data_IF_200220521226
#
_entry.id   IF_200220521226
#
_cell.length_a   1.000
_cell.length_b   1.000
_cell.length_c   1.000
_cell.angle_alpha   90.00
_cell.angle_beta   90.00
_cell.angle_gamma   90.00
#
_symmetry.space_group_name_H-M   'P 1'
#
loop_
_entity.id
_entity.type
_entity.pdbx_description
1 polymer ?
#
# COMPACT_ATOMS: atom_id res chain seq x y z
N UNK A 1 10.82 9.27 -15.92
CA UNK A 1 10.87 7.87 -15.95
C UNK A 1 10.15 7.06 -15.37
N UNK A 2 11.32 6.21 -14.69
CA UNK A 2 11.13 5.45 -13.80
C UNK A 2 9.99 5.54 -12.75
N UNK A 3 9.99 6.44 -11.91
CA UNK A 3 8.89 6.82 -10.92
C UNK A 3 7.63 6.55 -11.83
N UNK A 4 7.26 7.05 -12.73
CA UNK A 4 6.03 7.04 -13.79
C UNK A 4 6.04 5.88 -13.94
N UNK A 5 6.53 4.93 -14.63
CA UNK A 5 6.46 3.79 -15.12
C UNK A 5 6.06 2.94 -13.87
N UNK A 6 6.54 2.71 -12.66
CA UNK A 6 6.45 2.06 -11.70
C UNK A 6 4.75 2.54 -11.15
N UNK A 7 4.63 4.06 -10.86
CA UNK A 7 3.47 4.48 -10.53
C UNK A 7 2.47 3.99 -10.81
N UNK A 8 2.38 4.77 -12.32
CA UNK A 8 0.98 4.39 -13.57
C UNK A 8 0.57 2.70 -13.52
N UNK A 9 2.16 2.21 -12.91
CA UNK A 9 1.55 0.51 -13.07
C UNK A 9 0.34 0.33 -11.94
N UNK A 10 1.09 0.64 -10.32
CA UNK A 10 0.60 0.27 -9.36
C UNK A 10 -1.05 0.97 -9.35
N UNK A 11 -1.11 2.23 -9.95
CA UNK A 11 -2.23 3.11 -9.82
C UNK A 11 -3.55 2.56 -10.76
N UNK A 12 -3.30 1.75 -11.84
CA UNK A 12 -4.43 0.66 -11.83
C UNK A 12 -4.83 0.10 -10.98
N UNK A 13 -4.67 -0.13 -9.87
CA UNK A 13 -5.67 -1.30 -8.76
C UNK A 13 -5.97 -0.21 -7.37
N UNK A 14 -5.60 1.06 -7.72
CA UNK A 14 -6.40 2.11 -7.37
C UNK A 14 -7.88 2.50 -7.06
N UNK A 15 -8.88 1.89 -6.07
CA UNK A 15 -9.78 2.28 -5.72
C UNK A 15 -10.99 1.13 -6.39
N UNK A 16 -12.86 1.45 -6.05
CA UNK A 16 -13.55 0.86 -6.57
C UNK A 16 -13.49 0.21 -7.66
N UNK A 17 -12.61 1.30 -8.77
CA UNK A 17 -12.44 0.56 -10.28
C UNK A 17 -11.13 0.21 -10.48
N UNK A 18 -10.55 -0.32 -9.09
CA UNK A 18 -9.02 -0.95 -9.52
C UNK A 18 -8.95 -2.21 -10.46
N UNK A 19 -8.15 -2.44 -10.96
CA UNK A 19 -7.97 -3.81 -11.97
C UNK A 19 -6.51 -4.71 -11.03
N UNK A 20 -6.85 -6.05 -11.38
CA UNK A 20 -5.76 -6.59 -11.21
C UNK A 20 -4.73 -6.54 -12.21
N UNK A 21 -3.26 -6.43 -11.83
CA UNK A 21 -2.06 -6.16 -12.21
C UNK A 21 -1.64 -7.51 -12.75
N UNK A 22 -1.27 -8.50 -14.20
CA UNK A 22 -0.71 -9.57 -14.30
C UNK A 22 1.33 -9.74 -14.30
N UNK A 23 1.79 -10.30 -13.60
CA UNK A 23 3.21 -10.07 -13.24
C UNK A 23 3.72 -11.46 -13.61
N UNK A 24 4.77 -11.55 -14.77
CA UNK A 24 5.48 -12.58 -15.65
C UNK A 24 6.21 -12.50 -14.69
N UNK A 25 6.48 -13.45 -13.84
CA UNK A 25 7.74 -14.20 -13.62
C UNK A 25 8.40 -14.90 -14.60
N UNK A 26 9.64 -15.09 -14.54
CA UNK A 26 10.78 -15.89 -15.42
C UNK A 26 10.87 -17.56 -15.33
N UNK A 27 10.23 -17.94 -13.66
CA UNK A 27 10.05 -19.06 -13.49
C UNK A 27 8.42 -19.61 -12.69
N UNK A 28 7.81 -20.62 -12.87
CA UNK A 28 6.58 -20.17 -12.00
C UNK A 28 5.48 -19.80 -12.77
N UNK A 29 4.10 -19.65 -12.35
CA UNK A 29 2.86 -19.20 -12.67
C UNK A 29 2.95 -17.48 -12.76
N UNK A 30 2.39 -17.03 -14.12
CA UNK A 30 2.28 -15.48 -13.34
C UNK A 30 1.37 -14.71 -12.31
N UNK A 31 2.07 -13.92 -11.82
CA UNK A 31 0.93 -13.64 -10.56
C UNK A 31 -0.10 -12.27 -10.59
N UNK A 32 -0.78 -13.11 -10.22
CA UNK A 32 -2.11 -11.88 -10.34
C UNK A 32 -2.61 -11.36 -9.02
N UNK A 33 -2.11 -9.65 -9.05
CA UNK A 33 -2.53 -9.50 -7.75
C UNK A 33 -3.07 -7.77 -7.90
N UNK A 34 -3.68 -7.06 -7.06
CA UNK A 34 -3.80 -5.68 -7.10
C UNK A 34 -2.90 -5.07 -5.91
N UNK A 35 -2.51 -5.62 -4.71
CA UNK A 35 -1.92 -5.03 -3.88
C UNK A 35 -0.38 -4.35 -4.50
N UNK A 36 -0.47 -2.92 -4.32
CA UNK A 36 0.60 -2.27 -4.60
C UNK A 36 2.24 -2.41 -4.19
N UNK A 37 2.19 -2.88 -2.98
CA UNK A 37 3.39 -3.15 -2.73
C UNK A 37 4.30 -4.42 -3.31
N UNK A 38 3.62 -5.20 -4.01
CA UNK A 38 3.64 -6.51 -4.38
C UNK A 38 3.86 -6.27 -5.69
N UNK A 39 3.12 -5.09 -6.19
CA UNK A 39 3.35 -4.80 -7.66
C UNK A 39 4.70 -4.04 -7.58
N UNK A 40 5.07 -3.04 -6.53
CA UNK A 40 6.37 -1.89 -6.55
C UNK A 40 7.60 -2.71 -6.64
N UNK A 41 7.63 -4.17 -5.79
CA UNK A 41 8.93 -5.14 -5.26
C UNK A 41 9.11 -5.76 -6.36
N UNK A 42 7.96 -6.22 -7.79
CA UNK A 42 8.51 -7.31 -8.70
C UNK A 42 8.70 -5.81 -10.22
N UNK A 43 8.75 -4.75 -10.21
CA UNK A 43 8.82 -3.58 -11.21
C UNK A 43 10.47 -3.85 -11.03
N UNK A 44 11.03 -4.13 -12.06
CA UNK A 44 12.43 -3.41 -12.57
C UNK A 44 12.40 -3.41 -13.58
N UNK A 45 13.08 -2.12 -13.95
CA UNK A 45 13.15 -1.55 -15.48
C UNK A 45 14.92 -1.68 -16.04
N UNK A 46 14.95 -1.70 -17.51
CA UNK A 46 15.89 -2.00 -18.66
C UNK A 46 17.07 -0.93 -18.34
N UNK A 47 16.81 -0.01 -17.98
CA UNK A 47 17.77 1.46 -18.09
C UNK A 47 17.71 1.53 -16.36
N UNK A 48 18.89 2.22 -15.93
CA UNK A 48 19.81 2.10 -14.57
C UNK A 48 19.35 3.23 -13.94
N UNK A 49 19.38 4.10 -14.88
CA UNK A 49 18.52 5.78 -14.43
C UNK A 49 17.25 5.30 -13.83
N UNK A 50 16.55 4.85 -15.06
CA UNK A 50 14.75 4.73 -14.54
C UNK A 50 14.94 3.83 -13.31
N UNK A 51 15.52 2.62 -13.30
CA UNK A 51 15.31 1.79 -12.30
C UNK A 51 15.50 2.57 -10.78
N UNK A 52 16.31 3.48 -10.98
CA UNK A 52 16.94 4.08 -9.41
C UNK A 52 15.52 4.67 -9.38
N UNK A 53 14.87 5.68 -10.20
CA UNK A 53 13.71 6.46 -9.58
C UNK A 53 12.66 5.13 -9.44
N UNK A 54 12.18 4.23 -10.17
CA UNK A 54 11.21 3.00 -9.78
C UNK A 54 11.71 3.04 -8.37
N UNK A 55 13.24 1.93 -7.54
CA UNK A 55 13.13 2.33 -6.17
C UNK A 55 13.02 2.66 -5.43
N UNK A 56 13.29 4.05 -5.76
CA UNK A 56 12.54 5.14 -4.78
C UNK A 56 11.17 5.11 -4.44
N UNK A 57 10.38 5.03 -5.62
CA UNK A 57 8.90 4.76 -5.06
C UNK A 57 8.86 3.18 -4.51
N UNK A 58 9.93 2.27 -4.87
CA UNK A 58 9.30 0.85 -4.19
C UNK A 58 9.31 1.13 -3.10
N UNK A 59 10.29 2.14 -2.34
CA UNK A 59 10.81 2.53 -1.00
C UNK A 59 9.79 3.13 -0.26
N UNK A 60 9.05 3.68 -0.77
CA UNK A 60 7.31 4.31 -0.12
C UNK A 60 6.90 3.46 -0.10
N UNK A 61 6.73 2.81 -0.75
CA UNK A 61 4.94 1.86 -0.92
C UNK A 61 5.59 0.90 0.17
N UNK A 62 7.06 0.09 -0.08
CA UNK A 62 7.83 -0.50 1.36
C UNK A 62 7.47 0.30 2.62
N UNK A 63 7.53 1.32 2.76
CA UNK A 63 7.47 1.58 4.48
C UNK A 63 6.09 1.92 4.85
N UNK A 64 5.39 2.44 3.55
CA UNK A 64 3.89 2.58 3.91
C UNK A 64 3.04 0.80 4.60
N UNK A 65 3.90 0.09 3.88
CA UNK A 65 3.12 -1.10 4.56
C UNK A 65 4.02 -1.93 6.03
N UNK A 66 4.62 -1.18 6.17
CA UNK A 66 5.56 -1.96 7.31
C UNK A 66 5.22 -1.09 8.41
N UNK A 67 4.43 0.51 8.10
CA UNK A 67 4.01 1.46 9.31
C UNK A 67 2.47 1.02 9.24
N UNK A 68 1.75 0.85 8.09
CA UNK A 68 0.46 0.70 8.25
C UNK A 68 -0.39 -0.53 7.64
N UNK A 69 0.64 -1.13 7.08
CA UNK A 69 -0.14 -2.69 6.52
C UNK A 69 -1.23 -2.19 5.12
N UNK A 70 -1.48 -0.98 4.79
CA UNK A 70 -2.76 -0.71 3.83
C UNK A 70 -2.13 0.81 3.35
N UNK A 71 -2.77 1.34 2.27
CA UNK A 71 -2.86 2.59 1.47
C UNK A 71 -1.23 2.52 0.75
N UNK A 72 -0.54 1.94 0.61
CA UNK A 72 0.13 1.11 -0.65
C UNK A 72 0.06 1.94 -2.03
N UNK A 73 -0.47 1.58 -2.60
CA UNK A 73 -1.20 2.06 -3.98
C UNK A 73 -1.34 3.76 -3.83
N UNK A 74 -1.77 4.23 -2.92
CA UNK A 74 -2.00 6.18 -2.39
C UNK A 74 -0.83 6.16 -1.90
N UNK A 75 -0.35 6.14 -1.08
CA UNK A 75 0.91 6.28 -0.87
C UNK A 75 1.96 6.43 -2.63
N UNK A 76 2.18 5.67 -2.91
CA UNK A 76 2.74 5.31 -4.36
C UNK A 76 2.52 6.79 -5.54
N UNK A 77 1.08 7.21 -5.81
CA UNK A 77 0.48 7.73 -6.44
C UNK A 77 0.74 9.36 -5.69
N UNK A 78 0.81 9.41 -4.54
CA UNK A 78 1.08 10.54 -4.22
C UNK A 78 2.31 10.72 -4.18
N UNK A 79 3.30 10.30 -4.00
CA UNK A 79 4.69 10.29 -3.91
C UNK A 79 5.04 10.56 -5.32
N UNK A 80 4.69 10.13 -6.97
CA UNK A 80 4.40 10.64 -7.94
C UNK A 80 4.12 11.89 -8.30
N UNK A 81 3.16 12.19 -7.41
CA UNK A 81 2.48 13.89 -7.56
C UNK A 81 3.15 14.56 -7.09
N UNK A 82 3.82 14.28 -6.21
CA UNK A 82 4.57 15.38 -4.89
C UNK A 82 6.29 15.42 -6.19
N UNK A 83 6.92 14.28 -6.60
CA UNK A 83 7.90 14.45 -7.18
C UNK A 83 7.77 15.42 -8.71
N UNK A 84 6.80 14.64 -9.33
CA UNK A 84 6.09 15.50 -10.54
C UNK A 84 6.38 17.07 -10.44
N UNK A 85 5.19 17.41 -9.47
CA UNK A 85 5.28 19.42 -9.04
C UNK A 85 6.23 19.81 -8.71
N UNK A 86 6.94 18.87 -7.93
CA UNK A 86 8.18 19.71 -7.21
C UNK A 86 9.31 19.88 -8.63
N UNK A 87 9.38 19.20 -9.50
CA UNK A 87 10.30 19.12 -10.15
C UNK A 87 10.00 20.02 -11.30
N UNK A 88 8.93 20.42 -11.66
CA UNK A 88 8.18 21.35 -11.92
C UNK A 88 9.09 22.64 -11.60
N UNK A 89 8.37 23.11 -10.29
CA UNK A 89 9.06 24.46 -9.80
C UNK A 89 10.35 24.36 -9.78
N UNK A 90 10.85 23.69 -9.65
CA UNK A 90 12.43 23.39 -9.83
C UNK A 90 13.04 23.72 -10.81
N UNK A 91 12.32 22.68 -12.23
CA UNK A 91 13.03 23.63 -13.82
C UNK A 91 12.70 24.96 -13.90
N UNK A 92 11.47 25.27 -12.70
CA UNK A 92 10.84 26.85 -13.40
C UNK A 92 12.19 27.95 -12.76
N UNK A 93 13.34 27.32 -11.62
CA UNK A 93 13.95 28.23 -11.32
C UNK A 93 14.29 28.54 -9.70
N UNK A 94 12.76 27.49 -9.07
CA UNK A 94 12.69 27.69 -7.86
C UNK A 94 13.65 26.78 -7.06
N UNK A 95 14.12 27.16 -5.89
CA UNK A 95 15.54 26.65 -4.78
C UNK A 95 14.86 25.19 -4.45
N UNK A 96 15.87 23.91 -4.50
CA UNK A 96 15.05 22.97 -4.26
C UNK A 96 15.24 22.63 -2.83
N UNK A 97 15.47 23.44 -2.36
CA UNK A 97 15.71 23.63 -0.53
C UNK A 97 14.23 24.48 -0.16
N UNK A 98 14.19 25.44 -0.90
CA UNK A 98 12.69 25.78 -0.10
C UNK A 98 11.68 25.36 -0.52
N UNK A 99 11.32 24.31 -1.89
CA UNK A 99 10.21 23.91 -2.13
C UNK A 99 10.26 22.18 -1.36
N UNK A 100 11.43 21.79 -1.01
CA UNK A 100 11.87 20.82 0.02
C UNK A 100 11.16 21.20 1.80
N UNK A 101 11.39 22.61 2.31
CA UNK A 101 10.63 23.06 3.33
C UNK A 101 9.47 23.40 2.78
N UNK A 102 8.61 23.88 1.82
CA UNK A 102 7.40 24.20 1.55
C UNK A 102 6.78 22.87 1.86
N UNK A 103 6.72 21.92 0.99
CA UNK A 103 6.73 20.29 0.96
C UNK A 103 6.58 19.80 2.87
N UNK A 104 7.16 19.88 3.26
CA UNK A 104 7.63 19.28 4.59
C UNK A 104 6.72 20.44 5.39
N UNK A 105 6.17 21.19 5.63
CA UNK A 105 5.21 21.88 6.30
C UNK A 105 3.94 21.58 5.68
N UNK A 106 3.72 21.55 4.41
CA UNK A 106 2.46 20.99 3.89
C UNK A 106 1.96 19.54 4.58
N UNK A 107 3.27 18.80 4.33
CA UNK A 107 2.99 17.55 5.38
C UNK A 107 2.50 17.38 6.97
N UNK A 108 3.16 18.28 7.02
CA UNK A 108 2.89 18.53 8.86
C UNK A 108 1.13 18.56 8.74
N UNK A 109 0.90 20.01 8.07
CA UNK A 109 -0.51 20.55 8.23
C UNK A 109 -1.44 19.49 8.01
N UNK A 110 -1.13 18.39 6.54
CA UNK A 110 -1.73 17.58 6.08
C UNK A 110 -2.07 16.27 7.24
N UNK A 111 -0.90 15.72 8.11
CA UNK A 111 -0.92 14.56 8.60
C UNK A 111 -2.03 15.24 10.00
N UNK A 112 -2.01 16.42 10.60
CA UNK A 112 -2.61 17.12 10.94
C UNK A 112 -4.45 17.04 10.93
N UNK A 113 -4.42 17.68 9.94
CA UNK A 113 -6.04 17.39 9.58
C UNK A 113 -6.29 15.42 9.41
N UNK A 114 -5.85 14.68 8.63
CA UNK A 114 -5.65 13.50 9.16
C UNK A 114 -6.30 13.03 10.45
N UNK A 115 -5.55 12.83 11.09
CA UNK A 115 -5.51 12.92 12.77
C UNK A 115 -6.76 13.56 13.21
N UNK A 116 -7.17 14.58 12.77
CA UNK A 116 -8.45 15.27 13.80
C UNK A 116 -9.51 15.07 12.93
N UNK A 117 -9.24 13.91 11.36
CA UNK A 117 -10.54 13.57 10.97
C UNK A 117 -10.57 11.93 11.35
N UNK A 118 -10.14 11.15 11.31
CA UNK A 118 -9.67 9.89 11.85
C UNK A 118 -10.39 9.44 12.88
N UNK A 119 -11.07 7.97 12.63
CA UNK A 119 -11.79 7.43 13.30
C UNK A 119 -11.28 6.54 14.00
N UNK A 120 -11.36 6.01 15.40
CA UNK A 120 -11.08 5.25 16.09
C UNK A 120 -11.40 3.79 16.12
N UNK A 121 -11.38 2.24 15.41
CA UNK A 121 -11.96 1.38 15.04
C UNK A 121 -12.62 0.60 17.14
N UNK A 122 -13.54 0.78 17.04
CA UNK A 122 -13.81 0.25 18.45
C UNK A 122 -15.11 -1.13 18.12
N UNK A 123 -14.45 -1.94 18.67
CA UNK A 123 -14.99 -3.56 18.78
C UNK A 123 -15.01 -4.04 17.46
N UNK A 124 -15.33 -6.07 17.64
CA UNK A 124 -15.39 -6.51 16.53
C UNK A 124 -16.00 -5.98 15.29
N UNK A 125 -17.97 -5.23 15.64
CA UNK A 125 -18.12 -4.76 14.12
C UNK A 125 -16.68 -3.79 13.39
N UNK A 126 -16.30 -2.86 13.75
CA UNK A 126 -15.22 -2.36 13.19
C UNK A 126 -14.33 -2.78 12.39
N UNK A 127 -13.59 -4.02 13.42
CA UNK A 127 -12.74 -4.93 12.86
C UNK A 127 -13.04 -5.27 11.81
N UNK A 128 -14.02 -6.47 11.91
CA UNK A 128 -15.13 -6.70 10.66
C UNK A 128 -15.35 -5.78 9.50
N UNK A 129 -15.67 -4.72 10.07
CA UNK A 129 -15.61 -3.72 8.66
C UNK A 129 -13.95 -3.59 7.67
N UNK A 130 -12.92 -3.63 8.44
CA UNK A 130 -11.52 -3.43 8.17
C UNK A 130 -10.83 -4.49 7.50
N UNK A 131 -11.29 -5.48 7.90
CA UNK A 131 -11.24 -6.83 7.56
C UNK A 131 -11.86 -6.99 5.90
N UNK A 132 -12.98 -6.67 6.10
CA UNK A 132 -13.84 -6.81 4.94
C UNK A 132 -13.36 -6.12 3.59
N UNK A 133 -12.91 -4.66 4.13
CA UNK A 133 -12.75 -4.00 2.80
C UNK A 133 -11.11 -4.22 2.31
N UNK A 134 -10.61 -4.95 3.09
CA UNK A 134 -9.06 -4.75 3.21
C UNK A 134 -8.91 -6.26 2.19
N UNK A 135 -10.02 -7.24 2.54
CA UNK A 135 -9.96 -8.93 1.42
C UNK A 135 -10.72 -8.63 0.79
N UNK A 136 -11.81 -7.95 0.23
CA UNK A 136 -12.65 -7.74 -0.19
C UNK A 136 -13.92 -8.80 -0.12
N UNK A 137 -13.48 -9.32 1.23
CA UNK A 137 -14.88 -10.59 1.49
C UNK A 137 -15.16 -10.21 2.46
N UNK A 138 -16.44 -10.21 2.76
CA UNK A 138 -17.23 -10.49 4.06
C UNK A 138 -16.66 -11.22 5.24
N UNK A 139 -16.64 -12.36 4.49
CA UNK A 139 -16.17 -14.02 5.65
C UNK A 139 -15.14 -13.57 6.24
N UNK A 140 -14.04 -13.50 5.29
CA UNK A 140 -12.66 -13.12 5.51
C UNK A 140 -12.56 -11.99 6.59
N UNK A 141 -13.50 -11.23 6.81
CA UNK A 141 -13.68 -9.96 7.74
C UNK A 141 -14.25 -10.28 8.67
N UNK A 142 -15.04 -10.99 8.67
CA UNK A 142 -15.56 -11.72 9.82
C UNK A 142 -14.48 -12.54 10.90
N UNK A 143 -13.82 -13.03 10.19
CA UNK A 143 -13.20 -14.37 10.86
C UNK A 143 -11.83 -13.88 11.55
N UNK A 144 -11.16 -12.28 11.19
CA UNK A 144 -10.17 -11.87 11.66
C UNK A 144 -11.20 -11.23 12.88
N UNK A 145 -12.32 -10.57 12.77
CA UNK A 145 -13.00 -9.93 13.75
C UNK A 145 -13.03 -11.10 15.33
N UNK A 146 -13.22 -11.96 15.13
CA UNK A 146 -13.59 -13.53 15.57
C UNK A 146 -12.12 -13.63 16.42
N UNK A 147 -10.92 -13.80 15.11
CA UNK A 147 -10.13 -14.23 15.82
C UNK A 147 -9.41 -13.24 16.81
N UNK A 148 -9.53 -11.76 16.39
CA UNK A 148 -9.49 -10.47 17.26
C UNK A 148 -9.78 -10.73 18.53
N UNK A 149 -10.96 -11.09 18.64
CA UNK A 149 -12.10 -11.32 20.28
C UNK A 149 -11.43 -12.35 20.71
N UNK A 150 -10.57 -13.29 20.17
CA UNK A 150 -9.89 -14.91 21.17
C UNK A 150 -8.61 -14.39 21.28
N UNK A 151 -7.66 -13.43 20.65
CA UNK A 151 -6.34 -13.45 20.87
C UNK A 151 -6.18 -12.07 21.63
N UNK A 152 -7.13 -11.67 22.17
CA UNK A 152 -7.04 -10.09 22.76
C UNK A 152 -5.85 -9.03 22.29
N UNK A 153 -5.82 -8.21 22.99
CA UNK A 153 -4.70 -6.77 22.41
C UNK A 153 -3.39 -7.11 22.23
N UNK A 154 -2.60 -7.92 22.59
CA UNK A 154 -1.48 -8.86 22.24
C UNK A 154 -1.10 -9.42 21.58
N UNK A 155 -2.25 -10.19 20.95
CA UNK A 155 -2.53 -11.73 20.42
C UNK A 155 -1.66 -11.38 18.80
N UNK A 156 -1.01 -12.11 18.30
CA UNK A 156 -0.68 -12.02 16.84
C UNK A 156 -1.38 -13.13 16.31
N UNK A 157 -1.87 -12.25 15.25
CA UNK A 157 -2.55 -13.05 14.04
C UNK A 157 -1.72 -12.96 12.69
N UNK A 158 -1.55 -14.37 12.51
CA UNK A 158 -0.74 -14.63 10.89
C UNK A 158 -2.12 -15.29 9.93
N UNK A 159 -1.97 -14.72 8.80
CA UNK A 159 -2.49 -15.09 7.50
C UNK A 159 -1.61 -16.12 6.54
N UNK A 160 -2.43 -17.29 6.57
CA UNK A 160 -1.38 -18.08 5.59
C UNK A 160 -2.30 -18.65 4.21
N UNK A 161 -1.84 -18.72 3.11
CA UNK A 161 -2.51 -19.15 2.07
C UNK A 161 -2.94 -20.99 1.92
N UNK A 162 -3.80 -21.40 2.47
CA UNK A 162 -4.00 -22.96 2.30
C UNK A 162 -4.03 -23.49 0.60
N UNK A 163 -2.79 -24.07 0.35
CA UNK A 163 -3.38 -24.35 -1.12
C UNK A 163 -3.40 -25.82 -1.27
N UNK A 164 -3.93 -26.58 -0.14
CA UNK A 164 -4.37 -27.88 -0.05
C UNK A 164 -6.07 -28.38 0.33
N UNK A 165 -6.69 -27.89 0.64
CA UNK A 165 -8.04 -27.38 0.92
C UNK A 165 -8.96 -26.19 0.62
N UNK A 166 -10.16 -26.13 -0.21
CA UNK A 166 -10.67 -24.89 -0.47
C UNK A 166 -11.25 -24.35 0.62
N UNK A 167 -11.16 -24.72 1.87
CA UNK A 167 -11.97 -24.42 2.80
C UNK A 167 -11.25 -23.41 3.54
N UNK A 168 -11.58 -22.11 4.13
CA UNK A 168 -11.16 -21.00 4.67
C UNK A 168 -11.24 -21.15 6.74
N UNK A 169 -10.63 -21.51 7.28
CA UNK A 169 -10.70 -21.41 9.47
C UNK A 169 -9.73 -21.01 9.73
N UNK A 170 -10.19 -20.48 10.88
CA UNK A 170 -9.01 -20.05 11.68
C UNK A 170 -8.65 -21.31 12.78
N UNK A 171 -7.39 -21.38 13.45
CA UNK A 171 -7.11 -22.26 14.14
C UNK A 171 -5.96 -21.24 15.22
N UNK A 172 -6.35 -22.01 16.61
CA UNK A 172 -5.72 -21.01 17.81
C UNK A 172 -4.52 -22.03 18.44
N UNK A 173 -3.46 -21.26 18.16
CA UNK A 173 -2.10 -22.27 18.44
C UNK A 173 -2.00 -21.41 20.07
N UNK A 174 -1.68 -21.88 21.10
CA UNK A 174 -1.23 -21.62 22.57
C UNK A 174 -0.07 -22.16 23.28
#
# INVERSE_FOLDING_TARGET
AGIDTLANTVKTTLGPKGRNVVLGKKFGSPLITNDGVTIAKEIELKDAFENMGAQLVREVATRTNDAAGDGTTTATVLAQALVNEGMKNVAAGANPMDVKRGMQKAVKCAVEAFAANSQKVNGSKDIARVGTVSAGDPVIGQLIADAMEKVSADGVITIEENKMTAETYSEIVE
#
